data_IF_662521615060
#
_entry.id   IF_662521615060
#
_cell.length_a   1.000
_cell.length_b   1.000
_cell.length_c   1.000
_cell.angle_alpha   90.00
_cell.angle_beta   90.00
_cell.angle_gamma   90.00
#
_symmetry.space_group_name_H-M   'P 1'
#
loop_
_entity.id
_entity.type
_entity.pdbx_description
1 polymer ?
#
# COMPACT_ATOMS: atom_id res chain seq x y z
N UNK A 1 5.31 10.47 13.19
CA UNK A 1 4.30 8.99 13.69
C UNK A 1 3.45 7.85 12.79
N UNK A 2 2.77 8.21 11.91
CA UNK A 2 2.48 7.06 11.54
C UNK A 2 2.69 6.15 10.45
N UNK A 3 4.21 6.56 9.78
CA UNK A 3 4.82 5.67 9.71
C UNK A 3 6.28 4.81 10.49
N UNK A 4 6.05 5.81 11.47
CA UNK A 4 6.79 5.29 12.37
C UNK A 4 6.27 3.92 13.37
N UNK A 5 5.21 3.71 13.32
CA UNK A 5 4.26 2.55 13.86
C UNK A 5 3.96 1.59 12.52
N UNK A 6 4.28 1.92 11.58
CA UNK A 6 4.39 0.84 10.12
C UNK A 6 6.00 0.28 10.62
N UNK A 7 6.62 1.20 11.00
CA UNK A 7 8.23 0.50 11.13
C UNK A 7 8.56 -0.04 11.60
N UNK A 8 8.13 0.06 13.03
CA UNK A 8 8.23 -0.35 14.46
C UNK A 8 7.61 -2.11 14.50
N UNK A 9 6.17 -2.02 14.00
CA UNK A 9 5.79 -3.47 13.76
C UNK A 9 6.18 -4.64 12.73
N UNK A 10 7.10 -3.72 11.69
CA UNK A 10 7.92 -4.15 10.73
C UNK A 10 9.13 -5.21 11.57
N UNK A 11 10.10 -3.86 12.14
CA UNK A 11 10.86 -4.05 12.85
C UNK A 11 10.80 -5.69 13.65
N UNK A 12 9.70 -5.51 14.81
CA UNK A 12 9.03 -6.65 15.35
C UNK A 12 8.95 -7.80 14.46
N UNK A 13 8.26 -7.99 13.32
CA UNK A 13 7.70 -8.68 12.35
C UNK A 13 9.41 -9.55 12.02
N UNK A 14 10.22 -9.14 11.81
CA UNK A 14 11.82 -9.79 11.75
C UNK A 14 12.18 -10.29 12.89
N UNK A 15 11.51 -10.06 14.15
CA UNK A 15 11.81 -10.89 15.43
C UNK A 15 10.97 -11.85 15.23
N UNK A 16 9.72 -11.71 15.08
CA UNK A 16 8.73 -13.16 14.95
C UNK A 16 9.05 -14.17 14.12
N UNK A 17 9.36 -13.24 12.95
CA UNK A 17 10.26 -14.58 11.83
C UNK A 17 11.16 -15.09 11.94
N UNK A 18 12.08 -14.46 13.09
CA UNK A 18 12.75 -15.86 13.57
C UNK A 18 12.89 -16.35 14.53
N UNK A 19 12.33 -16.03 15.78
CA UNK A 19 11.39 -16.79 16.81
C UNK A 19 10.46 -17.80 16.99
N UNK A 20 9.83 -17.70 15.66
CA UNK A 20 8.37 -18.62 15.63
C UNK A 20 7.68 -18.29 16.31
N UNK A 21 7.01 -16.58 16.53
CA UNK A 21 6.23 -16.11 16.56
C UNK A 21 5.31 -15.18 15.91
N UNK A 22 3.92 -15.14 15.85
CA UNK A 22 3.23 -14.51 14.97
C UNK A 22 2.82 -12.79 15.22
N UNK A 23 3.13 -12.11 14.54
CA UNK A 23 3.21 -10.72 14.21
C UNK A 23 1.77 -10.09 14.54
N UNK A 24 0.78 -10.73 14.12
CA UNK A 24 -0.58 -10.53 13.93
C UNK A 24 -0.83 -10.29 15.51
N UNK A 25 -0.34 -11.49 15.95
CA UNK A 25 -1.24 -12.03 17.52
C UNK A 25 -0.42 -10.56 18.59
N UNK A 26 0.80 -10.40 17.98
CA UNK A 26 1.72 -8.96 18.83
C UNK A 26 1.26 -8.18 18.94
N UNK A 27 0.27 -7.53 17.15
CA UNK A 27 -0.07 -6.16 17.24
C UNK A 27 -1.84 -6.12 17.54
N UNK A 28 -2.04 -7.39 17.76
CA UNK A 28 -3.19 -7.19 18.32
C UNK A 28 -3.42 -7.32 19.86
N UNK A 29 -2.28 -7.57 20.89
CA UNK A 29 -1.83 -7.45 21.86
C UNK A 29 -1.61 -6.75 22.57
N UNK A 30 -0.50 -5.70 21.63
CA UNK A 30 0.07 -4.57 21.91
C UNK A 30 -0.76 -3.11 21.19
N UNK A 31 -1.73 -3.25 20.64
CA UNK A 31 -3.17 -2.84 20.18
C UNK A 31 -4.31 -2.44 21.19
N UNK A 32 -4.35 -3.58 22.14
CA UNK A 32 -5.27 -3.63 23.07
C UNK A 32 -5.05 -2.62 23.93
N UNK A 33 -4.09 -2.23 24.60
CA UNK A 33 -3.79 -0.87 25.24
C UNK A 33 -3.77 0.06 24.44
N UNK A 34 -4.94 1.14 25.65
CA UNK A 34 -5.52 2.38 25.06
C UNK A 34 -4.48 3.55 24.32
N UNK A 35 -3.51 3.05 25.35
CA UNK A 35 -2.21 4.60 24.86
C UNK A 35 -1.65 4.17 23.42
N UNK A 36 -1.63 3.09 23.07
CA UNK A 36 -0.85 2.73 22.10
C UNK A 36 -1.98 2.64 20.43
N UNK A 37 -3.12 1.76 20.86
CA UNK A 37 -3.91 1.68 20.04
C UNK A 37 -3.91 1.00 19.05
N UNK A 38 -4.85 0.25 18.51
CA UNK A 38 -4.53 -0.71 17.06
C UNK A 38 -4.63 -0.83 16.05
N UNK A 39 -4.02 0.90 15.46
CA UNK A 39 -4.48 1.16 13.91
C UNK A 39 -3.17 1.39 13.62
N UNK A 40 -2.60 0.99 12.20
CA UNK A 40 -1.33 1.16 12.13
C UNK A 40 -0.31 -0.01 12.59
N UNK A 41 -0.69 -1.45 13.12
CA UNK A 41 -0.10 -2.41 13.58
C UNK A 41 -0.13 -3.56 12.85
N UNK A 42 -0.51 -3.30 11.15
CA UNK A 42 -0.41 -4.56 10.90
C UNK A 42 1.13 -4.64 9.82
N UNK A 43 1.55 -5.62 9.88
CA UNK A 43 3.02 -5.20 9.56
C UNK A 43 2.86 -5.37 8.19
N UNK A 44 3.64 -5.94 7.33
CA UNK A 44 3.72 -5.81 6.01
C UNK A 44 5.19 -5.36 4.86
N UNK A 45 5.32 -5.14 3.75
CA UNK A 45 6.46 -4.78 2.88
C UNK A 45 6.63 -3.47 3.56
N UNK A 46 5.88 -2.93 4.26
CA UNK A 46 6.48 -1.54 4.42
C UNK A 46 5.08 -0.14 3.66
N UNK A 47 5.28 1.07 4.12
CA UNK A 47 4.34 2.18 3.37
C UNK A 47 5.04 2.27 2.12
N UNK A 48 4.18 3.13 1.38
CA UNK A 48 4.35 3.34 0.34
C UNK A 48 3.78 4.93 -0.13
N UNK A 49 3.84 5.36 -1.40
CA UNK A 49 3.15 6.48 -1.38
C UNK A 49 3.59 7.66 -1.34
N UNK A 50 3.54 8.57 -2.21
CA UNK A 50 4.75 10.04 -1.97
C UNK A 50 4.88 10.97 -0.44
N UNK A 51 3.76 10.67 0.72
CA UNK A 51 3.53 11.24 1.72
C UNK A 51 4.72 11.16 2.24
N UNK A 52 4.24 9.71 3.46
CA UNK A 52 5.38 9.35 4.40
C UNK A 52 6.62 9.49 4.27
N UNK A 53 7.10 8.68 3.04
CA UNK A 53 8.64 8.70 2.70
C UNK A 53 9.25 10.52 3.00
N UNK A 54 8.85 11.28 2.46
CA UNK A 54 9.12 12.69 1.67
C UNK A 54 8.92 13.30 3.26
N UNK A 55 7.57 13.48 3.84
CA UNK A 55 7.52 14.00 5.40
C UNK A 55 8.46 13.04 6.13
N UNK A 56 8.91 12.54 6.61
CA UNK A 56 9.77 12.04 7.48
C UNK A 56 11.15 12.43 7.14
N UNK A 57 11.69 12.40 5.93
CA UNK A 57 12.41 12.71 5.13
C UNK A 57 13.17 14.38 5.95
N UNK A 58 11.83 15.32 5.23
CA UNK A 58 11.44 16.74 5.90
C UNK A 58 12.09 17.49 6.90
N UNK A 59 11.30 15.89 7.89
CA UNK A 59 11.42 16.59 9.65
C UNK A 59 12.67 16.40 9.52
N UNK A 60 13.29 15.09 9.08
CA UNK A 60 15.00 14.73 9.70
C UNK A 60 15.81 16.40 9.19
N UNK A 61 15.66 16.36 7.92
CA UNK A 61 16.72 17.40 7.15
C UNK A 61 16.03 18.82 7.78
N UNK A 62 15.07 19.44 8.57
CA UNK A 62 14.74 19.95 9.57
C UNK A 62 15.26 19.85 10.78
N UNK A 63 15.70 19.13 11.37
CA UNK A 63 16.31 18.40 12.94
C UNK A 63 17.61 19.04 12.94
N UNK A 64 17.96 18.59 11.47
CA UNK A 64 19.57 18.99 11.28
C UNK A 64 19.83 20.47 10.77
N UNK A 65 18.69 21.21 10.25
CA UNK A 65 19.16 22.85 9.76
C UNK A 65 18.85 23.46 11.16
N UNK A 66 18.55 22.67 12.19
CA UNK A 66 18.58 23.77 14.08
C UNK A 66 19.19 22.66 14.62
N UNK A 67 20.61 22.27 14.08
CA UNK A 67 21.67 20.91 14.80
C UNK A 67 21.09 20.27 16.07
N UNK A 68 19.70 19.67 15.48
CA UNK A 68 19.54 18.78 16.51
C UNK A 68 20.16 16.96 15.50
N UNK A 69 21.09 16.83 15.50
CA UNK A 69 21.46 15.54 14.79
C UNK A 69 20.95 14.43 15.19
N UNK A 70 21.08 14.10 16.57
CA UNK A 70 19.96 13.21 17.42
C UNK A 70 18.49 12.69 16.78
N UNK A 71 18.19 13.90 16.85
CA UNK A 71 16.30 13.78 16.46
C UNK A 71 16.26 13.67 15.05
N UNK A 72 17.03 14.07 14.17
CA UNK A 72 17.02 13.71 13.08
C UNK A 72 17.53 12.37 12.70
N UNK A 73 18.88 11.93 12.77
CA UNK A 73 19.04 10.10 12.88
C UNK A 73 18.07 9.66 13.63
N UNK A 74 17.24 9.46 14.28
CA UNK A 74 16.24 8.81 15.15
C UNK A 74 14.77 8.78 14.05
N UNK A 75 14.43 9.46 12.89
CA UNK A 75 13.51 9.66 12.08
C UNK A 75 13.74 9.33 10.50
N UNK A 76 15.53 9.41 10.62
CA UNK A 76 16.14 8.41 9.73
C UNK A 76 15.93 7.16 9.64
N UNK A 77 16.29 6.36 10.79
CA UNK A 77 16.32 4.74 11.16
C UNK A 77 14.51 4.46 11.01
N UNK A 78 13.42 5.20 10.86
CA UNK A 78 11.87 5.18 10.67
C UNK A 78 12.26 4.85 9.07
N UNK A 79 12.67 5.54 7.62
CA UNK A 79 12.55 5.13 6.48
C UNK A 79 13.73 4.13 6.49
N UNK A 80 15.06 3.94 7.19
CA UNK A 80 16.08 2.78 7.13
C UNK A 80 14.98 1.58 7.09
N UNK A 81 14.41 1.54 8.12
CA UNK A 81 13.73 0.53 8.78
C UNK A 81 12.50 0.08 7.49
N UNK A 82 11.97 0.89 6.99
CA UNK A 82 10.98 0.67 5.94
C UNK A 82 11.56 0.32 4.23
N UNK A 83 12.58 -0.01 3.92
CA UNK A 83 13.57 0.01 3.08
C UNK A 83 14.58 -1.41 3.32
N UNK A 84 15.08 -1.33 4.79
CA UNK A 84 15.48 -2.78 4.88
C UNK A 84 14.22 -3.59 5.16
N UNK A 85 12.79 -3.39 5.34
CA UNK A 85 11.92 -4.69 5.34
C UNK A 85 11.58 -5.30 3.76
N UNK A 86 11.75 -4.25 2.99
CA UNK A 86 11.49 -4.36 1.36
C UNK A 86 13.13 -5.75 0.97
N UNK A 87 13.84 -5.33 1.42
CA UNK A 87 15.01 -6.05 0.83
C UNK A 87 15.29 -7.33 1.58
N UNK A 88 14.84 -7.66 2.79
CA UNK A 88 14.36 -8.58 3.50
C UNK A 88 13.45 -9.79 2.69
N UNK A 89 12.38 -8.76 2.61
CA UNK A 89 11.46 -9.70 1.85
C UNK A 89 12.09 -10.14 0.82
N UNK A 90 12.92 -9.49 -0.32
CA UNK A 90 13.07 -9.69 -1.47
C UNK A 90 14.23 -10.57 -1.38
N UNK A 91 14.98 -10.85 -0.28
CA UNK A 91 16.28 -12.19 -0.34
C UNK A 91 15.42 -12.77 0.22
N UNK A 92 14.26 -13.33 0.94
CA UNK A 92 13.22 -14.09 1.07
C UNK A 92 13.09 -14.67 0.22
N UNK A 93 12.04 -14.31 -0.88
CA UNK A 93 11.68 -15.02 -1.86
C UNK A 93 12.87 -15.71 -2.95
N UNK A 94 14.27 -14.95 -3.14
CA UNK A 94 15.39 -15.44 -3.44
C UNK A 94 15.69 -16.54 -2.95
N UNK A 95 15.36 -16.74 -1.38
CA UNK A 95 16.34 -17.91 -0.80
C UNK A 95 15.49 -19.06 -0.61
N UNK A 96 14.13 -19.04 -0.99
CA UNK A 96 12.79 -19.93 -0.84
C UNK A 96 12.74 -20.70 -2.29
N UNK A 97 13.31 -19.44 -3.43
CA UNK A 97 13.32 -19.70 -5.03
C UNK A 97 15.00 -20.97 -5.18
N UNK A 98 15.58 -21.44 -4.37
CA UNK A 98 16.80 -22.39 -4.31
C UNK A 98 17.88 -21.50 -4.94
N UNK A 99 17.50 -19.93 -4.14
CA UNK A 99 18.56 -18.77 -4.31
C UNK A 99 18.72 -18.53 -6.37
N UNK A 100 18.37 -18.41 -6.66
CA UNK A 100 18.35 -17.94 -8.11
C UNK A 100 16.79 -17.87 -9.02
N UNK A 101 16.93 -16.70 -9.73
CA UNK A 101 15.43 -16.21 -10.11
C UNK A 101 15.68 -16.76 -11.67
N UNK A 102 17.07 -17.08 -12.39
CA UNK A 102 16.97 -17.26 -13.87
C UNK A 102 16.27 -18.34 -13.84
N UNK A 103 15.48 -18.32 -15.14
CA UNK A 103 14.82 -19.36 -15.79
C UNK A 103 13.12 -18.95 -14.89
N UNK A 104 13.09 -18.48 -14.17
CA UNK A 104 11.72 -18.76 -13.03
C UNK A 104 10.90 -17.26 -13.85
N UNK A 105 9.88 -17.71 -13.60
CA UNK A 105 8.58 -16.77 -13.63
C UNK A 105 8.12 -16.11 -12.27
N UNK A 106 8.09 -14.83 -12.18
CA UNK A 106 7.41 -14.24 -11.02
C UNK A 106 6.21 -13.43 -11.45
N UNK A 107 5.00 -13.35 -10.40
CA UNK A 107 4.09 -12.84 -10.63
C UNK A 107 3.62 -11.85 -9.67
N UNK A 108 3.55 -11.02 -9.67
CA UNK A 108 3.04 -9.44 -8.27
C UNK A 108 1.64 -9.23 -8.52
N UNK A 109 1.17 -9.56 -7.68
CA UNK A 109 -0.55 -9.46 -7.85
C UNK A 109 -0.73 -7.72 -7.02
N UNK A 110 -0.85 -6.86 -7.36
CA UNK A 110 -0.52 -5.45 -6.73
C UNK A 110 0.15 -4.83 -7.29
N UNK A 111 0.38 -3.43 -7.39
CA UNK A 111 1.35 -2.27 -7.93
C UNK A 111 1.12 -1.39 -7.49
N UNK A 112 -0.19 -0.66 -7.10
CA UNK A 112 -0.85 1.00 -6.76
C UNK A 112 0.08 0.42 -5.00
N UNK A 113 0.59 1.46 -4.24
CA UNK A 113 0.70 1.86 -2.69
C UNK A 113 -0.09 0.99 -2.22
N UNK A 114 -1.12 0.87 -2.57
CA UNK A 114 -2.78 0.64 -1.43
C UNK A 114 -3.67 -0.52 -2.09
N UNK A 115 -4.39 -0.44 -1.33
CA UNK A 115 -5.25 -0.90 -1.96
C UNK A 115 -6.63 0.10 -2.55
N UNK A 116 -7.37 -0.01 -3.20
CA UNK A 116 -8.38 0.83 -3.96
C UNK A 116 -7.71 2.35 -4.29
N UNK A 117 -6.74 2.55 -5.00
CA UNK A 117 -5.75 3.58 -5.49
C UNK A 117 -5.35 2.94 -7.48
N UNK A 118 -5.56 3.74 -8.03
CA UNK A 118 -4.72 3.61 -9.26
C UNK A 118 -3.00 4.24 -8.89
N UNK A 119 -2.78 5.22 -7.61
CA UNK A 119 -1.50 5.91 -7.52
C UNK A 119 -0.39 4.74 -7.41
N UNK A 120 0.32 4.98 -8.08
CA UNK A 120 1.55 3.85 -8.47
C UNK A 120 3.05 4.74 -7.65
N UNK A 121 3.13 6.04 -7.22
CA UNK A 121 4.16 6.96 -6.73
C UNK A 121 4.30 5.83 -5.43
N UNK A 122 6.02 6.02 -5.49
CA UNK A 122 6.20 5.83 -3.93
C UNK A 122 6.16 4.06 -3.45
N UNK A 123 5.63 3.15 -5.10
CA UNK A 123 5.04 1.89 -4.09
C UNK A 123 6.08 1.29 -4.03
N UNK A 124 6.02 0.16 -2.63
CA UNK A 124 6.68 -1.06 -2.42
C UNK A 124 7.05 -1.97 -3.30
N UNK A 125 5.95 -2.10 -4.32
CA UNK A 125 5.97 -3.15 -5.57
C UNK A 125 7.34 -2.82 -6.12
N UNK A 126 7.22 -1.27 -6.96
CA UNK A 126 8.33 -1.15 -7.83
C UNK A 126 9.62 -1.36 -7.03
N UNK A 127 9.75 -1.19 -6.18
CA UNK A 127 11.28 -1.50 -5.60
C UNK A 127 11.25 -3.07 -5.04
N UNK A 128 9.87 -4.06 -4.48
CA UNK A 128 10.66 -5.17 -5.04
C UNK A 128 11.11 -5.87 -6.03
N UNK A 129 10.36 -5.47 -7.41
CA UNK A 129 10.30 -5.74 -8.60
C UNK A 129 11.85 -5.21 -9.20
N UNK A 130 12.35 -3.90 -9.05
CA UNK A 130 14.06 -3.33 -9.01
C UNK A 130 14.78 -4.93 -8.28
N UNK A 131 14.87 -5.19 -6.87
CA UNK A 131 15.40 -6.11 -6.39
C UNK A 131 15.67 -7.63 -6.83
N UNK A 132 14.41 -8.10 -7.66
CA UNK A 132 14.21 -9.20 -7.90
C UNK A 132 14.86 -9.06 -9.59
N UNK A 133 14.88 -8.04 -9.91
CA UNK A 133 15.20 -7.81 -11.73
C UNK A 133 16.87 -8.23 -11.44
N UNK A 134 17.28 -7.76 -10.59
CA UNK A 134 18.77 -7.57 -10.32
C UNK A 134 19.43 -9.16 -9.94
N UNK A 135 18.66 -10.08 -9.80
CA UNK A 135 18.69 -11.69 -9.99
C UNK A 135 18.39 -12.27 -11.60
N UNK A 136 17.72 -11.57 -12.55
CA UNK A 136 17.21 -11.68 -13.86
C UNK A 136 16.41 -13.02 -13.37
N UNK A 137 15.29 -12.68 -13.60
CA UNK A 137 14.34 -13.94 -13.58
C UNK A 137 13.99 -13.99 -15.14
N UNK A 138 13.57 -15.29 -15.37
CA UNK A 138 13.07 -15.04 -16.72
C UNK A 138 11.72 -14.36 -17.15
N UNK A 139 10.92 -13.79 -16.18
CA UNK A 139 9.57 -12.67 -17.03
C UNK A 139 9.24 -12.89 -14.86
N UNK A 140 9.19 -11.45 -15.07
CA UNK A 140 8.08 -10.79 -13.85
C UNK A 140 7.13 -10.40 -14.63
N UNK A 141 5.78 -10.69 -14.39
CA UNK A 141 4.21 -10.47 -14.55
C UNK A 141 3.89 -9.68 -13.48
N UNK A 142 3.47 -8.45 -13.68
CA UNK A 142 2.34 -7.66 -12.62
C UNK A 142 0.76 -7.61 -13.35
N UNK A 143 -0.03 -7.71 -12.46
CA UNK A 143 -1.22 -7.55 -12.41
C UNK A 143 -1.52 -6.48 -11.60
N UNK A 144 -2.26 -5.41 -11.64
CA UNK A 144 -2.87 -4.52 -10.63
C UNK A 144 -4.67 -4.06 -10.71
N UNK A 145 -6.03 -4.51 -10.29
CA UNK A 145 -6.87 -4.31 -11.16
C UNK A 145 -7.28 -2.74 -10.91
N UNK A 146 -6.57 -1.77 -10.49
CA UNK A 146 -6.69 -0.49 -9.79
C UNK A 146 -6.10 0.62 -11.15
N UNK A 147 -4.57 -0.30 -11.32
CA UNK A 147 -3.94 0.67 -12.17
C UNK A 147 -4.12 0.55 -13.50
N UNK A 148 -3.96 1.39 -14.55
CA UNK A 148 -3.69 1.07 -16.26
C UNK A 148 -2.15 0.41 -16.14
N UNK A 149 -2.54 -0.91 -17.26
CA UNK A 149 -0.91 -1.05 -17.47
C UNK A 149 0.22 0.08 -18.43
N UNK A 150 -0.46 0.76 -18.91
CA UNK A 150 0.60 1.70 -19.28
C UNK A 150 0.74 2.89 -18.38
N UNK A 151 0.44 3.12 -17.14
CA UNK A 151 0.77 3.77 -15.92
C UNK A 151 1.81 2.70 -15.52
N UNK A 152 1.41 1.96 -14.86
CA UNK A 152 2.53 0.70 -14.62
C UNK A 152 3.79 0.39 -15.41
N UNK A 153 3.90 0.08 -16.74
CA UNK A 153 4.73 0.23 -17.43
C UNK A 153 5.99 1.53 -17.84
N UNK A 154 5.33 2.84 -17.68
CA UNK A 154 5.68 3.74 -17.54
C UNK A 154 6.69 4.52 -16.11
N UNK A 155 6.02 3.98 -15.21
CA UNK A 155 6.78 3.85 -13.77
C UNK A 155 8.00 3.49 -13.58
N UNK A 156 7.58 1.76 -13.86
CA UNK A 156 8.55 1.01 -14.35
C UNK A 156 9.87 1.45 -14.78
N UNK A 157 9.41 2.03 -16.09
CA UNK A 157 10.75 2.41 -17.26
C UNK A 157 11.47 3.07 -16.38
N UNK A 158 10.85 4.83 -15.80
CA UNK A 158 11.53 5.28 -15.00
C UNK A 158 12.26 4.80 -13.81
N UNK A 159 11.70 3.87 -13.30
CA UNK A 159 12.76 3.12 -12.35
C UNK A 159 14.16 2.55 -12.26
N UNK A 160 13.32 2.11 -13.56
CA UNK A 160 14.89 1.54 -13.88
C UNK A 160 15.65 1.86 -15.08
N UNK A 161 15.70 3.00 -15.42
CA UNK A 161 16.08 4.02 -16.37
C UNK A 161 16.46 3.58 -17.78
N UNK A 162 15.68 2.22 -17.98
CA UNK A 162 16.00 1.69 -19.46
C UNK A 162 14.37 1.08 -19.67
N UNK A 163 13.62 1.76 -20.45
CA UNK A 163 12.49 1.53 -21.27
C UNK A 163 12.47 -0.15 -22.06
N UNK A 164 13.77 -0.59 -22.27
CA UNK A 164 13.69 -2.40 -22.72
C UNK A 164 13.28 -3.44 -22.19
N UNK A 165 13.36 -2.72 -20.92
CA UNK A 165 13.23 -3.84 -19.62
C UNK A 165 11.78 -3.93 -19.70
N UNK A 166 10.86 -3.29 -19.87
CA UNK A 166 9.18 -3.50 -19.92
C UNK A 166 8.62 -3.60 -21.05
N UNK A 167 8.10 -4.38 -21.62
CA UNK A 167 7.29 -4.81 -23.17
C UNK A 167 6.63 -6.07 -22.86
N UNK A 168 5.75 -6.74 -24.24
CA UNK A 168 5.49 -7.68 -24.93
C UNK A 168 6.49 -8.40 -24.89
N UNK A 169 7.31 -9.49 -25.51
CA UNK A 169 8.17 -10.29 -25.71
C UNK A 169 9.25 -10.33 -25.07
N UNK A 170 10.59 -10.17 -25.30
CA UNK A 170 11.66 -10.81 -24.58
C UNK A 170 12.28 -9.42 -23.07
N UNK A 171 11.12 -8.72 -23.33
CA UNK A 171 11.45 -8.23 -21.94
C UNK A 171 11.21 -8.70 -20.49
N UNK A 172 12.07 -8.71 -19.72
CA UNK A 172 12.22 -9.11 -18.42
C UNK A 172 10.81 -8.47 -17.58
N UNK A 173 9.85 -7.68 -17.34
CA UNK A 173 8.79 -7.21 -16.83
C UNK A 173 7.66 -6.88 -17.94
N UNK A 174 6.48 -7.77 -17.95
CA UNK A 174 5.26 -7.54 -18.52
C UNK A 174 4.14 -7.42 -17.45
N UNK A 175 3.73 -6.65 -17.78
CA UNK A 175 2.11 -6.18 -17.42
C UNK A 175 0.84 -6.37 -17.95
N UNK A 176 -0.05 -6.97 -17.55
CA UNK A 176 -0.75 -8.17 -17.58
C UNK A 176 -2.18 -7.25 -17.21
N UNK A 177 -3.50 -7.94 -18.23
CA UNK A 177 -4.81 -7.35 -17.92
C UNK A 177 -5.58 -8.38 -17.00
N UNK A 178 -5.20 -9.27 -16.93
CA UNK A 178 -6.19 -10.53 -16.50
C UNK A 178 -5.04 -10.86 -15.74
N UNK A 179 -5.33 -11.69 -14.37
CA UNK A 179 -4.83 -12.11 -13.04
C UNK A 179 -4.76 -13.49 -13.47
N UNK A 180 -4.85 -14.45 -14.69
CA UNK A 180 -5.02 -15.92 -14.61
C UNK A 180 -3.86 -15.99 -15.60
N UNK A 181 -3.85 -14.94 -17.17
CA UNK A 181 -3.04 -14.96 -17.92
C UNK A 181 -1.16 -14.65 -17.20
N UNK A 182 -1.21 -13.61 -15.96
CA UNK A 182 -0.83 -13.04 -15.02
C UNK A 182 0.22 -14.18 -14.27
N UNK A 183 -0.69 -15.02 -13.91
CA UNK A 183 -0.10 -16.47 -13.44
C UNK A 183 -0.14 -17.58 -13.78
N UNK A 184 0.08 -18.01 -15.32
CA UNK A 184 0.28 -18.56 -16.40
C UNK A 184 1.79 -19.20 -16.31
N UNK A 185 1.95 -20.39 -15.69
CA UNK A 185 3.20 -20.52 -15.53
C UNK A 185 4.38 -19.92 -14.56
N UNK A 186 3.73 -19.44 -13.59
CA UNK A 186 4.64 -18.66 -12.65
C UNK A 186 5.36 -20.07 -11.64
N UNK A 187 5.98 -19.23 -11.22
CA UNK A 187 7.02 -19.90 -10.10
C UNK A 187 6.70 -19.78 -8.90
N UNK A 188 6.52 -17.96 -8.58
CA UNK A 188 5.73 -17.95 -7.84
C UNK A 188 5.14 -16.72 -7.75
N UNK A 189 3.75 -16.38 -6.97
CA UNK A 189 2.79 -15.05 -6.77
C UNK A 189 3.29 -14.31 -5.31
N UNK A 190 3.58 -13.19 -5.55
CA UNK A 190 4.00 -12.49 -4.79
C UNK A 190 2.64 -11.32 -4.93
N UNK A 191 1.87 -11.16 -3.84
CA UNK A 191 0.69 -10.51 -3.09
C UNK A 191 1.56 -9.08 -2.49
N UNK A 192 1.28 -8.13 -3.08
CA UNK A 192 1.93 -6.91 -2.49
C UNK A 192 0.90 -5.78 -2.14
N UNK A 193 -0.05 -6.00 -2.86
CA UNK A 193 -1.47 -4.76 -2.30
C UNK A 193 -2.65 -5.84 -1.88
N UNK A 194 -3.26 -4.89 -0.51
CA UNK A 194 -3.80 -5.21 -0.35
C UNK A 194 -5.43 -5.66 -0.94
N UNK A 195 -5.62 -6.10 -1.97
CA UNK A 195 -6.82 -5.69 -2.91
C UNK A 195 -7.92 -6.98 -2.69
N UNK A 196 -8.82 -6.43 -1.94
CA UNK A 196 -10.42 -7.52 -1.68
C UNK A 196 -10.45 -8.18 -2.60
N UNK A 197 -10.16 -8.56 -3.80
CA UNK A 197 -10.04 -8.81 -4.57
C UNK A 197 -9.06 -10.65 -4.98
N UNK A 198 -7.87 -10.18 -4.30
CA UNK A 198 -7.05 -11.55 -3.87
C UNK A 198 -7.15 -12.18 -2.83
N UNK A 199 -8.38 -11.98 -1.70
CA UNK A 199 -8.56 -12.78 -0.38
C UNK A 199 -8.98 -13.84 -0.80
N UNK A 200 -8.78 -15.00 -0.05
CA UNK A 200 -9.31 -16.63 -0.61
C UNK A 200 -10.04 -16.75 1.04
N UNK A 201 -10.68 -15.91 1.72
CA UNK A 201 -11.09 -16.37 2.72
C UNK A 201 -12.26 -14.43 2.85
N UNK A 202 -13.17 -14.13 3.46
CA UNK A 202 -14.21 -13.31 3.81
C UNK A 202 -13.24 -12.61 4.98
N UNK A 203 -13.28 -11.23 4.82
CA UNK A 203 -12.27 -10.77 6.30
C UNK A 203 -13.38 -10.83 7.37
N UNK A 204 -13.04 -11.39 8.42
CA UNK A 204 -13.30 -11.71 9.48
C UNK A 204 -13.31 -10.22 9.93
N UNK A 205 -14.85 -9.97 9.83
CA UNK A 205 -15.25 -8.89 10.59
C UNK A 205 -14.37 -8.13 11.76
N UNK A 206 -14.19 -7.27 11.49
CA UNK A 206 -12.85 -6.42 12.68
C UNK A 206 -13.96 -6.32 13.45
N UNK A 207 -13.68 -7.03 15.17
CA UNK A 207 -14.49 -6.27 16.25
C UNK A 207 -14.17 -4.95 16.64
N UNK A 208 -15.07 -3.94 15.97
CA UNK A 208 -14.82 -2.67 16.29
C UNK A 208 -15.58 -2.65 17.51
N UNK A 209 -14.48 -2.81 18.66
CA UNK A 209 -14.03 -2.45 19.82
C UNK A 209 -15.97 -1.21 20.20
N UNK A 210 -16.69 -1.91 20.74
CA UNK A 210 -18.52 -1.53 20.91
C UNK A 210 -17.84 0.04 21.29
N UNK A 211 -18.45 1.45 20.48
CA UNK A 211 -18.27 2.44 21.45
C UNK A 211 -18.20 2.33 22.88
N UNK A 212 -17.64 2.62 23.50
CA UNK A 212 -18.12 2.70 25.60
C UNK A 212 -17.95 4.05 25.47
N UNK A 213 -19.55 4.12 25.05
CA UNK A 213 -20.12 5.56 25.61
C UNK A 213 -18.97 5.69 27.49
N UNK A 214 -18.01 6.38 26.76
CA UNK A 214 -17.11 7.05 28.16
C UNK A 214 -18.15 7.79 28.85
N UNK A 215 -18.38 7.51 30.10
CA UNK A 215 -19.00 8.50 30.99
C UNK A 215 -17.91 8.67 32.11
N UNK A 216 -16.83 9.35 31.97
CA UNK A 216 -16.14 9.74 32.67
C UNK A 216 -15.53 10.82 31.98
N UNK A 217 -16.16 11.98 32.66
CA UNK A 217 -15.94 13.71 32.96
C UNK A 217 -14.38 13.77 33.73
N UNK A 218 -13.27 13.48 33.15
CA UNK A 218 -12.60 14.04 33.62
C UNK A 218 -12.19 15.62 33.76
N UNK A 219 -12.59 16.13 35.13
CA UNK A 219 -12.55 17.41 34.58
C UNK A 219 -10.92 18.00 34.76
N UNK A 220 -10.00 18.40 33.80
CA UNK A 220 -8.84 18.97 33.71
C UNK A 220 -9.07 20.74 34.05
N UNK A 221 -9.31 20.50 35.22
CA UNK A 221 -9.51 22.25 35.80
C UNK A 221 -8.35 23.78 34.79
N UNK A 222 -10.00 24.38 34.23
CA UNK A 222 -9.45 25.78 33.54
C UNK A 222 -8.03 26.24 33.37
N UNK A 223 -7.63 25.99 32.34
CA UNK A 223 -7.15 27.03 31.49
C UNK A 223 -8.17 28.29 31.06
N UNK A 224 -8.64 29.06 30.99
CA UNK A 224 -9.28 30.27 30.67
C UNK A 224 -8.37 30.80 29.28
N UNK A 225 -8.25 30.61 28.39
CA UNK A 225 -7.70 31.68 27.32
C UNK A 225 -8.88 31.93 26.38
N UNK A 226 -8.83 33.44 26.85
CA UNK A 226 -10.20 34.36 26.17
C UNK A 226 -9.14 34.24 24.84
N UNK A 227 -10.66 34.19 24.18
CA UNK A 227 -9.92 33.94 22.64
C UNK A 227 -10.79 33.12 21.97
N UNK A 228 -11.74 33.01 20.81
CA UNK A 228 -12.73 31.87 20.07
C UNK A 228 -11.34 31.47 19.02
N UNK A 229 -11.38 30.24 18.70
CA UNK A 229 -10.48 29.62 17.84
C UNK A 229 -11.26 29.63 16.77
N UNK A 230 -10.41 29.78 15.54
CA UNK A 230 -10.73 30.28 14.07
C UNK A 230 -11.61 28.73 13.73
N UNK A 231 -12.18 27.84 14.74
CA UNK A 231 -12.53 26.73 14.12
C UNK A 231 -13.90 26.84 14.91
N UNK A 232 -14.01 27.77 16.01
CA UNK A 232 -15.59 27.76 16.30
C UNK A 232 -15.85 29.42 15.38
N UNK A 233 -15.83 29.46 14.68
CA UNK A 233 -16.50 30.85 14.02
C UNK A 233 -17.29 29.60 13.00
N UNK A 234 -16.41 29.11 12.30
CA UNK A 234 -16.72 28.40 11.35
C UNK A 234 -18.10 27.32 11.47
N UNK A 235 -18.74 27.14 12.74
CA UNK A 235 -19.49 26.12 13.25
C UNK A 235 -20.94 27.01 13.67
N UNK A 236 -20.51 28.24 13.44
CA UNK A 236 -21.69 29.25 13.56
C UNK A 236 -22.61 29.44 12.13
N UNK A 237 -21.51 29.54 11.23
CA UNK A 237 -22.13 29.81 9.73
C UNK A 237 -22.81 28.73 8.87
N UNK A 238 -22.98 27.31 9.24
CA UNK A 238 -23.90 26.46 8.44
C UNK A 238 -24.79 26.54 8.57
N UNK A 239 -25.87 26.91 8.87
CA UNK A 239 -27.33 27.42 8.44
C UNK A 239 -28.11 28.52 8.04
N UNK A 240 -26.93 29.10 7.69
CA UNK A 240 -26.88 30.05 7.15
C UNK A 240 -27.35 30.60 5.44
N UNK A 241 -26.61 29.64 4.60
CA UNK A 241 -26.01 29.89 3.46
C UNK A 241 -27.16 28.96 2.03
N UNK A 242 -27.72 28.57 2.46
CA UNK A 242 -28.70 27.39 1.57
C UNK A 242 -30.21 28.34 1.64
N UNK A 243 -30.56 29.61 2.03
CA UNK A 243 -31.64 30.21 1.69
C UNK A 243 -32.09 31.56 2.41
N UNK A 244 -31.55 32.28 1.37
CA UNK A 244 -31.65 33.69 1.21
C UNK A 244 -31.50 34.34 0.06
N UNK A 245 -32.60 34.51 -1.12
CA UNK A 245 -31.97 34.92 -2.61
C UNK A 245 -32.07 36.79 -2.76
N UNK A 246 -31.30 36.83 -1.75
CA UNK A 246 -30.76 38.25 -1.75
C UNK A 246 -29.69 38.31 -1.36
N UNK A 247 -28.69 38.82 -2.17
CA UNK A 247 -27.20 39.83 -2.80
C UNK A 247 -26.47 38.98 -3.64
N UNK A 248 -27.39 38.92 -4.75
CA UNK A 248 -25.96 39.25 -5.90
C UNK A 248 -25.48 40.66 -6.31
N UNK A 249 -24.23 40.70 -6.02
CA UNK A 249 -23.67 41.64 -6.05
C UNK A 249 -22.11 41.34 -6.18
N UNK A 250 -21.27 41.19 -6.94
CA UNK A 250 -19.91 41.03 -7.30
C UNK A 250 -18.60 40.29 -6.53
N UNK A 251 -18.22 39.44 -6.67
CA UNK A 251 -17.53 38.29 -6.40
C UNK A 251 -16.58 38.61 -6.40
N UNK A 252 -15.48 38.87 -5.00
CA UNK A 252 -14.65 38.43 -5.14
C UNK A 252 -14.34 37.11 -3.77
N UNK A 253 -13.82 36.05 -3.88
CA UNK A 253 -14.21 35.26 -3.15
C UNK A 253 -12.89 35.50 -2.10
N UNK A 254 -13.26 35.84 -0.57
CA UNK A 254 -11.47 36.63 0.11
C UNK A 254 -10.55 35.22 0.70
N UNK A 255 -10.44 34.12 0.00
CA UNK A 255 -9.66 33.18 0.14
C UNK A 255 -8.68 33.20 -1.17
N UNK A 256 -7.46 33.10 -1.30
CA UNK A 256 -6.89 32.53 -2.88
C UNK A 256 -6.89 31.10 -2.69
N UNK A 257 -8.01 30.45 -3.36
CA UNK A 257 -8.72 29.31 -3.39
C UNK A 257 -7.25 28.89 -4.95
N UNK A 258 -6.74 27.59 -4.10
CA UNK A 258 -6.20 26.76 -5.67
C UNK A 258 -6.82 26.92 -6.67
N UNK A 259 -6.00 27.53 -7.54
CA UNK A 259 -6.36 27.52 -9.15
C UNK A 259 -7.29 26.53 -9.87
N UNK A 260 -8.29 27.09 -10.27
CA UNK A 260 -9.53 25.54 -10.87
C UNK A 260 -8.68 25.43 -11.83
N UNK A 261 -8.29 23.75 -11.70
CA UNK A 261 -7.43 23.16 -12.71
C UNK A 261 -8.56 23.27 -14.23
N UNK A 262 -7.10 23.58 -14.78
CA UNK A 262 -7.46 24.06 -16.40
C UNK A 262 -8.06 22.80 -16.95
N UNK A 263 -9.19 23.18 -17.88
CA UNK A 263 -9.73 22.05 -18.42
C UNK A 263 -9.08 21.32 -19.99
N UNK A 264 -9.09 19.97 -19.21
CA UNK A 264 -8.39 19.15 -20.57
C UNK A 264 -8.61 19.24 -21.74
N UNK A 265 -7.69 19.88 -22.97
CA UNK A 265 -7.64 19.85 -24.27
C UNK A 265 -8.84 19.12 -24.72
N UNK A 266 -9.41 19.59 -25.99
CA UNK A 266 -10.62 18.86 -26.82
C UNK A 266 -9.95 17.03 -27.34
N UNK A 267 -8.77 17.16 -27.97
CA UNK A 267 -8.23 16.39 -28.18
C UNK A 267 -7.47 15.47 -27.33
N UNK A 268 -7.86 15.40 -25.86
CA UNK A 268 -6.95 14.83 -24.35
C UNK A 268 -7.18 13.32 -24.84
N UNK A 269 -6.37 12.60 -25.36
CA UNK A 269 -6.74 11.03 -25.28
C UNK A 269 -7.57 10.30 -23.81
N UNK A 270 -6.79 10.92 -22.43
CA UNK A 270 -7.57 10.54 -21.58
C UNK A 270 -9.11 10.99 -21.52
N UNK A 271 -9.16 11.81 -21.88
CA UNK A 271 -10.32 12.08 -21.79
C UNK A 271 -11.18 11.74 -23.25
N UNK A 272 -10.60 10.89 -24.13
CA UNK A 272 -11.88 10.15 -24.84
C UNK A 272 -11.62 8.89 -24.31
N UNK A 273 -10.93 8.04 -24.16
CA UNK A 273 -10.72 6.97 -23.73
C UNK A 273 -12.29 6.97 -22.19
N UNK A 274 -12.08 7.95 -21.85
CA UNK A 274 -13.41 8.14 -20.80
C UNK A 274 -15.04 8.03 -21.44
N UNK A 275 -14.96 9.13 -22.50
CA UNK A 275 -15.85 8.84 -23.50
C UNK A 275 -16.58 7.75 -24.19
N UNK A 276 -15.66 6.99 -24.47
CA UNK A 276 -15.43 5.80 -25.80
C UNK A 276 -15.84 4.59 -24.54
N UNK A 277 -15.98 5.01 -23.23
CA UNK A 277 -16.55 3.77 -22.35
C UNK A 277 -15.56 2.77 -22.07
N UNK A 278 -14.28 4.07 -21.34
CA UNK A 278 -13.48 3.55 -20.47
C UNK A 278 -14.10 4.01 -18.95
N UNK A 279 -13.88 2.77 -18.28
CA UNK A 279 -14.40 2.86 -16.76
C UNK A 279 -14.33 3.86 -15.85
N UNK A 280 -15.56 4.39 -15.48
CA UNK A 280 -16.02 5.70 -14.73
C UNK A 280 -14.77 5.65 -13.84
N UNK A 281 -13.68 7.11 -13.90
CA UNK A 281 -13.17 6.90 -12.63
C UNK A 281 -14.00 7.22 -10.92
N UNK A 282 -14.07 6.45 -10.55
CA UNK A 282 -14.68 6.89 -9.51
C UNK A 282 -16.22 5.74 -8.58
N UNK A 283 -15.88 4.86 -9.65
CA UNK A 283 -16.87 3.87 -9.28
C UNK A 283 -16.25 2.52 -9.00
N UNK A 284 -15.47 1.73 -8.60
CA UNK A 284 -14.91 0.43 -8.39
C UNK A 284 -16.10 -0.55 -8.17
N UNK A 285 -16.49 -1.01 -9.43
CA UNK A 285 -17.87 -2.11 -8.60
C UNK A 285 -16.71 -2.96 -8.11
N UNK A 286 -17.33 -4.12 -7.03
CA UNK A 286 -17.08 -4.88 -6.16
C UNK A 286 -16.50 -6.12 -7.12
N UNK A 287 -15.07 -5.86 -7.52
CA UNK A 287 -14.43 -7.30 -8.20
C UNK A 287 -14.88 -8.69 -7.60
N UNK A 288 -14.93 -9.13 -8.25
CA UNK A 288 -15.70 -11.05 -8.40
C UNK A 288 -13.86 -11.73 -7.40
N UNK A 289 -14.09 -12.11 -6.20
CA UNK A 289 -12.82 -12.53 -6.07
C UNK A 289 -11.95 -13.82 -6.87
N UNK A 290 -10.47 -13.80 -7.43
CA UNK A 290 -10.17 -14.63 -7.81
C UNK A 290 -10.19 -15.70 -7.68
N UNK A 291 -10.17 -16.67 -8.36
CA UNK A 291 -10.46 -18.36 -8.44
C UNK A 291 -8.78 -18.71 -8.62
N UNK A 292 -8.41 -19.33 -6.53
CA UNK A 292 -7.07 -19.45 -6.31
C UNK A 292 -6.99 -21.17 -6.97
N UNK A 293 -8.18 -21.65 -6.90
CA UNK A 293 -7.49 -23.08 -7.44
C UNK A 293 -7.07 -22.92 -8.70
N UNK A 294 -8.00 -21.91 -10.11
CA UNK A 294 -7.55 -21.84 -11.28
C UNK A 294 -5.94 -21.09 -11.78
N UNK A 295 -5.99 -20.02 -10.33
CA UNK A 295 -4.01 -19.31 -9.95
C UNK A 295 -3.29 -21.08 -10.13
N UNK A 296 -3.63 -21.70 -8.93
CA UNK A 296 -2.63 -22.91 -8.44
C UNK A 296 -2.62 -24.01 -9.29
N UNK A 297 -3.76 -24.21 -10.18
CA UNK A 297 -3.41 -24.94 -11.61
C UNK A 297 -2.62 -24.62 -12.74
N UNK A 298 -2.58 -23.09 -12.66
CA UNK A 298 -1.14 -22.75 -13.78
C UNK A 298 0.38 -22.51 -13.57
N UNK A 299 -0.04 -23.10 -12.27
CA UNK A 299 1.25 -22.42 -12.17
C UNK A 299 2.32 -23.62 -11.50
N UNK A 300 3.77 -23.39 -12.07
CA UNK A 300 4.76 -24.51 -12.28
C UNK A 300 5.06 -24.95 -10.91
N UNK A 301 5.59 -26.13 -10.68
CA UNK A 301 5.55 -26.98 -9.31
C UNK A 301 7.05 -26.78 -9.38
N UNK A 302 7.63 -26.24 -8.27
CA UNK A 302 7.14 -26.01 -6.79
C UNK A 302 6.55 -24.86 -6.85
N UNK A 303 5.26 -24.95 -6.29
CA UNK A 303 4.01 -23.42 -5.95
C UNK A 303 4.67 -22.31 -5.26
N UNK A 304 5.03 -21.58 -5.23
CA UNK A 304 5.32 -20.77 -4.69
C UNK A 304 4.29 -19.38 -3.87
N UNK A 305 3.65 -18.78 -3.00
CA UNK A 305 3.32 -17.62 -2.81
C UNK A 305 3.75 -17.10 -1.62
N UNK A 306 4.00 -15.85 -1.92
CA UNK A 306 4.79 -14.56 -0.86
C UNK A 306 3.62 -13.70 -0.93
N UNK A 307 3.24 -13.25 0.81
CA UNK A 307 1.85 -12.86 1.03
C UNK A 307 2.61 -11.70 1.93
N UNK A 308 3.25 -10.15 1.27
CA UNK A 308 3.52 -9.25 1.67
C UNK A 308 2.32 -8.50 2.47
N UNK A 309 1.35 -8.67 2.74
CA UNK A 309 0.07 -8.03 3.26
C UNK A 309 -0.63 -8.76 4.58
N UNK A 310 -0.31 -10.21 4.60
CA UNK A 310 -1.16 -10.85 5.58
C UNK A 310 -2.51 -10.85 5.09
N UNK A 311 -2.91 -11.05 4.08
CA UNK A 311 -4.75 -11.26 2.94
C UNK A 311 -4.80 -12.69 3.20
N UNK A 312 -4.19 -13.72 2.52
CA UNK A 312 -4.00 -15.23 1.98
C UNK A 312 -4.19 -15.90 3.35
N UNK A 313 -5.18 -17.21 3.70
CA UNK A 313 -4.98 -18.26 4.43
C UNK A 313 -4.24 -19.16 3.98
N UNK A 314 -3.30 -18.97 4.69
CA UNK A 314 -2.14 -20.50 4.34
C UNK A 314 -2.69 -21.58 4.57
N UNK A 315 -3.51 -21.94 4.93
CA UNK A 315 -4.01 -23.83 5.42
C UNK A 315 -4.95 -23.71 4.37
N UNK A 316 -5.92 -22.84 3.64
CA UNK A 316 -6.50 -23.22 2.02
C UNK A 316 -5.64 -23.03 1.44
N UNK A 317 -4.51 -22.48 1.00
CA UNK A 317 -3.36 -22.94 -0.17
C UNK A 317 -2.83 -23.83 0.05
N UNK A 318 -2.34 -24.50 1.52
CA UNK A 318 -1.72 -25.53 1.42
C UNK A 318 -2.48 -27.08 0.91
N UNK A 319 -3.77 -26.44 1.13
CA UNK A 319 -4.52 -27.80 0.18
C UNK A 319 -4.54 -27.39 -1.38
N UNK A 320 -4.07 -26.95 -2.09
CA UNK A 320 -3.68 -26.63 -3.44
C UNK A 320 -2.13 -27.30 -3.64
N UNK A 321 -1.35 -27.38 -2.57
CA UNK A 321 0.41 -27.54 -2.77
C UNK A 321 0.61 -26.22 -3.20
N UNK A 322 0.54 -25.38 -2.60
CA UNK A 322 1.17 -23.98 -2.37
C UNK A 322 1.85 -23.89 -1.83
N UNK A 323 3.00 -23.84 -1.32
CA UNK A 323 3.94 -23.17 -0.32
C UNK A 323 3.96 -21.48 -0.18
N UNK A 324 3.61 -21.56 1.34
CA UNK A 324 2.92 -19.78 1.69
C UNK A 324 3.80 -19.24 2.13
N UNK A 325 4.69 -18.40 2.45
CA UNK A 325 5.48 -17.34 3.39
C UNK A 325 4.72 -16.04 3.41
N UNK A 326 4.55 -15.81 4.10
CA UNK A 326 3.85 -14.45 5.02
C UNK A 326 4.59 -13.67 5.70
N UNK A 327 4.62 -12.21 5.33
CA UNK A 327 5.46 -11.72 6.71
C UNK A 327 5.24 -11.62 8.07
N UNK A 328 6.26 -11.61 8.79
CA UNK A 328 5.87 -11.51 10.21
C UNK A 328 5.48 -13.38 10.77
N UNK A 329 5.58 -13.64 10.21
CA UNK A 329 5.47 -15.58 10.68
C UNK A 329 6.17 -16.53 10.16
N UNK A 330 6.55 -17.48 10.67
CA UNK A 330 7.18 -18.81 10.37
C UNK A 330 6.66 -19.39 8.97
N UNK A 331 7.03 -19.39 7.79
CA UNK A 331 6.14 -20.53 7.16
C UNK A 331 6.10 -21.53 7.66
N UNK A 332 5.21 -22.58 7.76
CA UNK A 332 5.13 -23.68 8.30
C UNK A 332 5.83 -24.81 6.98
N UNK A 333 6.86 -25.09 7.90
CA UNK A 333 8.00 -26.02 6.79
C UNK A 333 7.29 -27.14 6.52
#
# INVERSE_FOLDING_TARGET
>A
MLAQRVSSINSISAICEETGADVGEVGRAVGSDARIGGAFLRAGLGFGGSCFKKDVLSLAYLADSVGLAGVAEYWRQVVAMNEDQRDRFSRRVVRCLNNTLVGKKLTFLGYAFKANTSDVRESPTSDVVRRLLSERPREIAIFDPCCDPAVVRRDIGMILQDPSVVGRGACPVVVYSDVYEACEASNAVIVTTECDQFRNKEPKAALCPARRKSRDRFDVGRFTRQGQSGMDILDCHGPFLWSSPVLAHEGEDPLPGLAEEPSCDEDCPECEAIKMGGRKAGGHGAAENVDWHKIAYRMTKPKWLFDGRGIIDAEEMAKLDVHVEIIGSQGKA
#
